data_IF_885312445654
#
_entry.id   IF_885312445654
#
_cell.length_a   1.000
_cell.length_b   1.000
_cell.length_c   1.000
_cell.angle_alpha   90.00
_cell.angle_beta   90.00
_cell.angle_gamma   90.00
#
_symmetry.space_group_name_H-M   'P 1'
#
loop_
_entity.id
_entity.type
_entity.pdbx_description
1 polymer ?
#
# COMPACT_ATOMS: atom_id res chain seq x y z
N UNK A 1 7.88 19.99 10.78
CA UNK A 1 7.44 18.17 11.21
C UNK A 1 7.03 17.68 9.56
N UNK A 2 7.52 16.94 9.14
CA UNK A 2 7.23 16.05 7.97
C UNK A 2 6.17 15.55 8.23
N UNK A 3 4.94 16.25 7.03
CA UNK A 3 4.16 15.36 6.45
C UNK A 3 4.43 15.36 5.35
N UNK A 4 3.88 13.89 4.61
CA UNK A 4 3.30 13.77 3.48
C UNK A 4 2.12 14.87 2.60
N UNK A 5 2.62 15.34 1.46
CA UNK A 5 1.72 16.01 0.77
C UNK A 5 1.16 15.09 -0.41
N UNK A 6 1.81 14.49 -1.14
CA UNK A 6 1.62 13.28 -2.21
C UNK A 6 1.17 11.86 -1.70
N UNK A 7 0.60 10.72 -2.08
CA UNK A 7 0.58 9.83 -1.77
C UNK A 7 0.33 9.15 -3.46
N UNK A 8 0.63 8.20 -3.82
CA UNK A 8 0.59 6.90 -4.61
C UNK A 8 -0.19 5.47 -4.41
N UNK A 9 -0.52 5.23 -5.23
CA UNK A 9 -0.61 3.69 -4.62
C UNK A 9 -0.03 2.88 -6.00
N UNK A 10 0.40 1.33 -5.74
CA UNK A 10 1.22 0.64 -6.32
C UNK A 10 1.25 -0.52 -5.92
N UNK A 11 1.60 -1.72 -6.95
CA UNK A 11 1.38 -2.78 -6.65
C UNK A 11 2.47 -3.97 -7.46
N UNK A 12 2.73 -4.70 -7.34
CA UNK A 12 3.74 -5.51 -7.58
C UNK A 12 3.45 -7.50 -7.32
N UNK A 13 4.10 -8.49 -8.23
CA UNK A 13 4.44 -9.35 -7.94
C UNK A 13 5.95 -9.89 -8.66
N UNK A 14 6.34 -10.77 -7.74
CA UNK A 14 7.83 -11.48 -8.29
C UNK A 14 7.59 -12.71 -7.58
N UNK A 15 8.44 -13.55 -8.66
CA UNK A 15 8.53 -15.37 -8.64
C UNK A 15 10.14 -14.92 -8.85
N UNK A 16 10.53 -15.90 -7.89
CA UNK A 16 12.00 -16.58 -7.55
C UNK A 16 12.21 -17.69 -6.93
N UNK A 17 13.09 -18.86 -6.67
CA UNK A 17 13.49 -19.45 -5.91
C UNK A 17 14.01 -18.65 -4.21
N UNK A 18 14.31 -18.34 -4.07
CA UNK A 18 15.00 -17.55 -2.82
C UNK A 18 13.80 -16.49 -2.46
N UNK A 19 12.97 -16.42 -1.92
CA UNK A 19 12.24 -15.56 -1.33
C UNK A 19 12.72 -14.04 -1.00
N UNK A 20 14.13 -13.92 -0.90
CA UNK A 20 14.57 -12.59 -1.09
C UNK A 20 14.70 -11.67 -2.29
N UNK A 21 14.28 -12.33 -2.77
CA UNK A 21 14.99 -12.00 -4.76
C UNK A 21 13.55 -12.17 -5.11
N UNK A 22 12.45 -12.70 -4.58
CA UNK A 22 11.41 -12.92 -5.22
C UNK A 22 10.23 -11.31 -4.87
N UNK A 23 10.62 -11.15 -3.87
CA UNK A 23 10.43 -9.79 -3.03
C UNK A 23 11.18 -8.70 -3.46
N UNK A 24 12.27 -8.73 -4.14
CA UNK A 24 12.98 -7.49 -5.33
C UNK A 24 12.20 -7.48 -6.30
N UNK A 25 11.77 -8.57 -6.95
CA UNK A 25 11.30 -8.52 -8.22
C UNK A 25 9.99 -8.22 -8.08
N UNK A 26 9.13 -8.08 -7.12
CA UNK A 26 7.67 -7.64 -6.91
C UNK A 26 7.73 -5.99 -6.43
N UNK A 27 9.01 -5.14 -5.89
CA UNK A 27 9.15 -3.97 -5.55
C UNK A 27 9.87 -3.65 -7.40
N UNK A 28 10.71 -4.34 -7.81
CA UNK A 28 10.67 -3.68 -9.31
C UNK A 28 9.10 -3.92 -10.42
N UNK A 29 8.23 -4.72 -10.09
CA UNK A 29 6.88 -4.80 -11.06
C UNK A 29 6.26 -3.53 -10.21
N UNK A 30 6.56 -3.47 -9.00
CA UNK A 30 5.94 -1.70 -8.40
C UNK A 30 6.37 -0.86 -8.50
N UNK A 31 7.81 -1.12 -9.50
CA UNK A 31 8.59 0.47 -9.97
C UNK A 31 8.49 1.59 -8.57
N UNK A 32 9.26 0.71 -6.93
CA UNK A 32 9.68 1.42 -5.93
C UNK A 32 11.47 0.15 -5.42
N UNK A 33 11.18 -0.44 -6.05
CA UNK A 33 12.67 -1.02 -5.69
C UNK A 33 13.77 -0.08 -5.58
N UNK A 34 14.01 1.11 -6.23
CA UNK A 34 15.46 1.88 -5.56
C UNK A 34 15.29 2.44 -4.67
N UNK A 35 14.48 2.71 -3.84
CA UNK A 35 14.29 3.55 -2.79
C UNK A 35 14.37 2.56 -0.87
N UNK A 36 15.05 3.33 -0.41
CA UNK A 36 14.63 3.02 0.90
C UNK A 36 13.56 3.15 1.41
N UNK A 37 12.88 1.63 1.74
CA UNK A 37 11.45 1.97 2.14
C UNK A 37 11.17 2.09 3.53
N UNK A 38 10.59 2.89 4.18
CA UNK A 38 9.92 2.71 5.42
C UNK A 38 8.48 2.33 5.80
N UNK A 39 8.73 1.22 6.22
CA UNK A 39 7.55 0.97 6.69
C UNK A 39 6.50 1.94 8.06
N UNK A 40 5.39 2.43 7.95
CA UNK A 40 4.48 3.55 8.29
C UNK A 40 3.32 2.85 8.95
N UNK A 41 2.87 3.57 9.95
CA UNK A 41 1.27 3.40 10.11
C UNK A 41 0.27 3.60 9.61
N UNK A 42 -0.91 3.38 9.67
CA UNK A 42 -1.89 3.47 8.24
C UNK A 42 -2.84 4.80 8.70
N UNK A 43 -2.08 5.53 8.39
CA UNK A 43 -2.85 7.04 8.67
C UNK A 43 -2.61 7.90 6.72
N UNK A 44 -3.58 8.14 6.41
CA UNK A 44 -4.15 8.94 5.35
C UNK A 44 -3.54 10.56 5.97
N UNK A 45 -2.88 11.33 5.39
CA UNK A 45 -2.24 12.74 6.37
C UNK A 45 -3.41 13.67 5.66
N UNK A 46 -4.12 15.02 6.39
CA UNK A 46 -5.06 15.56 6.72
C UNK A 46 -4.50 16.72 4.58
N UNK A 47 -5.13 16.95 3.95
CA UNK A 47 -5.34 17.56 2.57
C UNK A 47 -4.49 16.81 1.65
N UNK A 48 -3.94 15.83 2.21
CA UNK A 48 -2.82 15.10 1.31
C UNK A 48 -3.56 14.71 -0.35
N UNK A 49 -2.70 14.53 -1.28
CA UNK A 49 -3.16 14.42 -2.62
C UNK A 49 -2.98 12.96 -3.36
N UNK A 50 -3.92 12.15 -3.51
CA UNK A 50 -3.44 11.20 -4.89
C UNK A 50 -3.61 11.21 -5.92
N UNK A 51 -1.99 11.21 -6.33
CA UNK A 51 -1.12 11.58 -7.46
C UNK A 51 -1.25 10.12 -8.51
N UNK A 52 -0.88 10.15 -9.94
CA UNK A 52 -0.75 9.10 -10.26
C UNK A 52 0.88 8.55 -10.49
N UNK A 53 1.07 7.44 -10.11
CA UNK A 53 2.42 6.60 -9.77
C UNK A 53 3.35 7.36 -10.65
N UNK A 54 3.02 7.55 -12.21
CA UNK A 54 4.32 8.17 -12.93
C UNK A 54 4.62 9.76 -12.58
N UNK A 55 3.66 10.65 -11.92
CA UNK A 55 3.83 11.72 -10.94
C UNK A 55 4.33 11.63 -9.93
N UNK A 56 4.18 10.63 -8.90
CA UNK A 56 4.69 10.55 -7.51
C UNK A 56 6.30 10.20 -8.05
N UNK A 57 6.49 9.31 -8.65
CA UNK A 57 7.92 8.76 -8.57
C UNK A 57 8.84 10.00 -9.92
N UNK A 58 8.67 10.88 -9.85
CA UNK A 58 8.95 11.89 -10.46
C UNK A 58 9.62 13.11 -9.69
N UNK A 59 9.03 12.62 -8.39
CA UNK A 59 9.32 13.49 -7.17
C UNK A 59 10.01 12.75 -6.30
N UNK A 60 10.44 11.55 -6.46
CA UNK A 60 11.40 11.10 -5.85
C UNK A 60 12.99 10.23 -6.39
N UNK A 61 13.78 10.55 -5.83
CA UNK A 61 14.85 10.07 -5.98
C UNK A 61 15.45 8.67 -5.58
N UNK A 62 16.28 7.97 -6.68
CA UNK A 62 16.95 6.69 -5.95
C UNK A 62 17.68 6.77 -4.72
N UNK A 63 17.47 5.60 -3.86
CA UNK A 63 18.31 5.74 -2.34
C UNK A 63 17.42 6.46 -1.25
N UNK A 64 16.53 7.84 -1.86
CA UNK A 64 15.88 8.31 -0.75
C UNK A 64 14.97 7.70 0.12
N UNK A 65 14.58 7.69 1.35
CA UNK A 65 13.53 7.88 2.20
C UNK A 65 12.61 7.64 2.09
N UNK A 66 11.50 6.72 1.86
CA UNK A 66 10.04 6.57 1.31
C UNK A 66 9.38 6.03 2.50
N UNK A 67 8.43 7.06 2.80
CA UNK A 67 7.36 5.98 3.98
C UNK A 67 6.44 5.44 3.12
N UNK A 68 6.37 4.20 2.99
CA UNK A 68 5.20 3.43 2.94
C UNK A 68 4.31 2.51 3.77
N UNK A 69 2.89 2.87 3.60
CA UNK A 69 2.23 1.24 4.10
C UNK A 69 2.15 0.98 3.26
N UNK A 70 2.68 -0.55 3.46
CA UNK A 70 2.51 -1.84 2.53
C UNK A 70 1.99 -3.06 3.34
N UNK A 71 1.39 -4.01 2.76
CA UNK A 71 0.89 -4.98 2.66
C UNK A 71 1.75 -5.76 1.92
N UNK A 72 1.90 -7.16 2.01
CA UNK A 72 3.19 -8.33 1.88
C UNK A 72 2.66 -9.65 1.80
N UNK A 73 2.31 -10.74 0.73
CA UNK A 73 2.57 -11.93 0.56
C UNK A 73 3.25 -12.59 0.14
N UNK A 74 3.42 -13.97 0.49
CA UNK A 74 4.81 -14.95 -0.18
C UNK A 74 4.28 -15.94 0.10
N UNK A 75 4.48 -16.84 -0.63
CA UNK A 75 4.33 -18.77 -0.66
C UNK A 75 5.13 -19.31 -1.76
N UNK A 76 5.60 -20.63 -1.31
CA UNK A 76 6.42 -21.83 -2.13
C UNK A 76 5.60 -22.60 -2.68
N UNK A 77 4.29 -22.55 -2.34
CA UNK A 77 3.49 -23.67 -2.53
C UNK A 77 2.92 -23.12 -4.01
N UNK A 78 2.94 -24.77 -4.92
CA UNK A 78 2.33 -24.68 -6.07
C UNK A 78 1.51 -24.48 -6.50
N UNK A 79 0.35 -23.28 -6.96
CA UNK A 79 -0.63 -22.86 -7.55
C UNK A 79 -1.08 -22.40 -6.47
N UNK A 80 -0.55 -22.05 -5.65
CA UNK A 80 -1.10 -21.07 -4.17
C UNK A 80 -1.33 -19.49 -4.87
N UNK A 81 -2.78 -19.33 -4.67
CA UNK A 81 -3.47 -17.84 -4.85
C UNK A 81 -2.95 -17.09 -3.83
N UNK A 82 -1.95 -16.03 -4.29
CA UNK A 82 -1.93 -15.25 -3.14
C UNK A 82 -2.45 -13.69 -3.49
N UNK A 83 -2.51 -12.86 -2.46
CA UNK A 83 -3.50 -11.47 -2.72
C UNK A 83 -2.29 -10.65 -1.30
N UNK A 84 -2.10 -9.50 -2.03
CA UNK A 84 -1.49 -8.28 -1.31
C UNK A 84 -2.36 -6.77 -1.76
N UNK A 85 -3.05 -6.29 -0.62
CA UNK A 85 -3.84 -5.21 -0.81
C UNK A 85 -3.24 -4.48 -0.26
N UNK A 86 -3.83 -3.02 -0.37
CA UNK A 86 -3.72 -1.57 0.76
C UNK A 86 -5.23 -0.73 0.36
N UNK A 87 -5.99 -1.06 1.55
CA UNK A 87 -7.03 0.06 1.02
C UNK A 87 -7.13 1.36 1.99
N UNK A 88 -7.93 2.24 1.27
CA UNK A 88 -8.11 3.75 1.46
C UNK A 88 -9.33 4.33 1.85
N UNK A 89 -9.76 4.76 3.22
CA UNK A 89 -10.79 5.51 3.29
C UNK A 89 -10.34 7.04 3.67
N UNK A 90 -11.11 8.04 3.53
CA UNK A 90 -10.82 9.44 3.37
C UNK A 90 -12.11 10.12 3.77
N UNK A 91 -12.41 10.70 4.89
CA UNK A 91 -13.63 11.55 5.46
C UNK A 91 -13.82 12.33 4.14
N UNK A 92 -14.87 12.61 4.62
CA UNK A 92 -15.71 14.11 3.71
C UNK A 92 -14.87 15.55 3.87
N UNK A 93 -14.53 15.51 4.93
CA UNK A 93 -13.71 17.21 5.60
C UNK A 93 -12.16 16.31 5.88
N UNK A 94 -11.90 17.18 4.47
CA UNK A 94 -10.27 16.73 3.96
C UNK A 94 -9.14 17.50 5.39
N UNK A 95 -9.43 18.34 5.74
CA UNK A 95 -8.41 18.75 7.01
C UNK A 95 -8.90 17.61 8.36
N UNK A 96 -9.51 16.41 8.49
CA UNK A 96 -9.17 15.67 9.00
C UNK A 96 -8.24 14.20 8.54
N UNK A 97 -7.77 13.50 9.04
CA UNK A 97 -6.90 12.47 8.48
C UNK A 97 -7.95 11.09 8.21
N UNK A 98 -7.27 10.55 7.02
CA UNK A 98 -8.19 9.27 6.55
C UNK A 98 -7.41 8.12 7.00
N UNK A 99 -7.80 6.71 6.81
CA UNK A 99 -7.31 5.44 7.17
C UNK A 99 -6.64 5.32 5.94
N UNK A 100 -5.71 4.00 5.98
CA UNK A 100 -5.40 3.02 5.48
C UNK A 100 -5.63 1.45 5.91
N UNK A 101 -5.32 0.69 4.98
CA UNK A 101 -5.56 -0.66 5.42
C UNK A 101 -4.46 -1.67 4.46
N UNK A 102 -3.87 -2.75 5.65
CA UNK A 102 -3.20 -3.71 4.80
C UNK A 102 -3.78 -4.54 4.96
N UNK A 103 -4.25 -5.29 4.02
CA UNK A 103 -4.21 -6.81 4.44
C UNK A 103 -3.52 -8.08 2.89
N UNK A 104 -3.59 -8.85 3.26
CA UNK A 104 -2.68 -9.97 2.91
C UNK A 104 -3.48 -11.48 3.00
N UNK A 105 -3.46 -12.11 1.51
CA UNK A 105 -4.43 -13.61 1.94
C UNK A 105 -4.01 -14.26 1.41
N UNK A 106 -4.44 -15.78 0.95
CA UNK A 106 -4.16 -17.13 0.31
C UNK A 106 -5.46 -17.30 -0.11
N UNK A 107 -5.80 -17.59 -1.39
CA UNK A 107 -6.80 -18.03 -2.36
C UNK A 107 -7.86 -17.08 -2.36
N UNK A 108 -7.95 -15.83 -1.94
CA UNK A 108 -8.69 -14.39 -2.23
C UNK A 108 -8.14 -13.83 -3.84
N UNK A 109 -9.31 -13.52 -4.59
CA UNK A 109 -9.31 -12.86 -6.05
C UNK A 109 -8.67 -11.54 -5.75
N UNK A 110 -8.37 -10.99 -6.28
CA UNK A 110 -7.99 -9.41 -6.54
C UNK A 110 -9.10 -8.97 -6.34
N UNK A 111 -10.15 -9.02 -6.49
CA UNK A 111 -11.65 -7.58 -6.11
C UNK A 111 -12.32 -7.92 -4.61
N UNK A 112 -12.05 -9.68 -4.34
CA UNK A 112 -12.28 -9.87 -3.14
C UNK A 112 -11.28 -9.26 -2.16
N UNK A 113 -9.97 -9.01 -2.29
CA UNK A 113 -8.77 -8.81 -0.92
C UNK A 113 -9.03 -7.13 -1.30
N UNK A 114 -9.22 -6.83 -2.53
CA UNK A 114 -9.34 -5.43 -2.60
C UNK A 114 -10.30 -4.47 -1.55
N UNK A 115 -11.66 -5.27 -2.31
CA UNK A 115 -12.88 -5.04 -0.96
C UNK A 115 -12.22 -4.98 0.04
N UNK A 116 -12.60 -6.38 0.59
CA UNK A 116 -12.02 -6.52 1.99
C UNK A 116 -10.61 -5.20 2.57
N UNK A 117 -9.61 -5.32 2.34
CA UNK A 117 -9.00 -4.03 2.39
C UNK A 117 -9.77 -2.52 2.68
N UNK A 118 -10.32 -2.20 1.31
CA UNK A 118 -11.18 -1.05 1.30
C UNK A 118 -12.52 -1.22 2.99
N UNK A 119 -13.01 -2.11 3.02
CA UNK A 119 -14.05 -2.20 4.24
C UNK A 119 -13.54 -2.20 5.57
N UNK A 120 -12.05 -2.83 5.69
CA UNK A 120 -11.34 -2.26 6.81
C UNK A 120 -11.03 -0.78 7.18
N UNK A 121 -10.10 -0.36 5.88
CA UNK A 121 -9.96 1.46 6.14
C UNK A 121 -11.22 1.95 6.43
N UNK A 122 -11.98 1.94 6.25
CA UNK A 122 -13.86 2.37 6.23
C UNK A 122 -14.59 1.87 7.52
N UNK A 123 -14.38 0.71 8.24
CA UNK A 123 -14.61 0.57 9.38
C UNK A 123 -13.40 1.42 10.47
N UNK A 124 -12.23 1.51 10.03
CA UNK A 124 -11.60 2.15 10.65
C UNK A 124 -11.80 3.64 11.03
N UNK A 125 -11.91 4.32 9.82
CA UNK A 125 -12.44 5.80 9.52
C UNK A 125 -13.84 5.79 10.24
N UNK A 126 -14.79 5.18 10.56
CA UNK A 126 -16.22 4.93 10.77
C UNK A 126 -15.97 5.41 12.73
N UNK A 127 -15.20 4.05 12.91
CA UNK A 127 -14.92 3.96 14.26
C UNK A 127 -14.25 5.68 15.51
N UNK A 128 -13.59 6.20 14.20
CA UNK A 128 -12.88 7.36 14.64
C UNK A 128 -13.98 8.94 14.35
N UNK A 129 -14.89 8.09 13.78
CA UNK A 129 -15.95 9.46 13.78
C UNK A 129 -16.75 8.97 14.24
N UNK A 130 -17.03 7.98 14.96
CA UNK A 130 -18.54 7.65 15.90
C UNK A 130 -19.54 7.09 15.09
N UNK A 131 -19.49 6.54 13.84
CA UNK A 131 -20.50 6.35 13.15
C UNK A 131 -20.23 4.75 13.07
#
# INVERSE_FOLDING_TARGET
>A
MSVPSKIFFTKGVGRHREQLTSFELALRDAGIEKFNLVQVSSIFPPKCRIVKKEEGLKLLAPGEIVFVVMSRCCSDEPRRLVAASVGCALPSDRSVYGYLSEHHAFGQTEKVAGDYAEDLAAAMLASTLGV
#
